data_IF_139150278348
#
_entry.id   IF_139150278348
#
_cell.length_a   1.000
_cell.length_b   1.000
_cell.length_c   1.000
_cell.angle_alpha   90.00
_cell.angle_beta   90.00
_cell.angle_gamma   90.00
#
_symmetry.space_group_name_H-M   'P 1'
#
loop_
_entity.id
_entity.type
_entity.pdbx_description
1 polymer ?
#
# COMPACT_ATOMS: atom_id res chain seq x y z
N UNK A 1 -9.19 -13.83 0.01
CA UNK A 1 -9.86 -12.65 1.19
C UNK A 1 -9.86 -11.79 0.28
N UNK A 2 -10.68 -10.83 -0.18
CA UNK A 2 -11.11 -9.87 -0.64
C UNK A 2 -12.28 -8.86 0.17
N UNK A 3 -11.44 -7.89 0.49
CA UNK A 3 -12.57 -6.85 1.85
C UNK A 3 -13.14 -6.17 0.74
N UNK A 4 -14.34 -5.20 0.87
CA UNK A 4 -14.81 -4.09 0.19
C UNK A 4 -14.42 -2.59 0.20
N UNK A 5 -14.70 -1.95 -1.11
CA UNK A 5 -13.89 -0.65 -0.59
C UNK A 5 -15.19 0.61 0.08
N UNK A 6 -16.10 0.04 1.23
CA UNK A 6 -17.04 0.61 1.47
C UNK A 6 -18.78 0.89 1.12
N UNK A 7 -18.61 0.44 -0.87
CA UNK A 7 -19.48 0.01 -0.92
C UNK A 7 -20.21 -0.98 -1.57
N UNK A 8 -19.37 -2.45 -1.33
CA UNK A 8 -19.49 -3.56 -1.45
C UNK A 8 -18.90 -4.28 -2.47
N UNK A 9 -18.17 -3.43 -3.38
CA UNK A 9 -16.94 -3.70 -4.17
C UNK A 9 -16.07 -4.60 -3.63
N UNK A 10 -16.01 -5.83 -4.36
CA UNK A 10 -14.38 -6.43 -3.62
C UNK A 10 -13.29 -5.91 -4.04
N UNK A 11 -12.15 -5.78 -3.09
CA UNK A 11 -10.49 -5.30 -3.22
C UNK A 11 -10.02 -6.43 -2.56
N UNK A 12 -8.90 -6.52 -3.03
CA UNK A 12 -7.68 -7.08 -2.72
C UNK A 12 -7.19 -6.90 -1.59
N UNK A 13 -6.74 -7.26 -0.20
CA UNK A 13 -5.83 -7.14 0.71
C UNK A 13 -4.57 -6.04 -0.28
N UNK A 14 -4.06 -5.05 0.02
CA UNK A 14 -2.77 -4.80 0.12
C UNK A 14 -2.07 -4.58 1.03
N UNK A 15 -0.73 -5.45 0.36
CA UNK A 15 0.66 -5.22 1.13
C UNK A 15 1.92 -4.82 0.65
N UNK A 16 2.81 -4.10 1.57
CA UNK A 16 4.06 -4.03 0.94
C UNK A 16 5.22 -5.18 1.48
N UNK A 17 6.16 -5.05 0.60
CA UNK A 17 7.33 -5.85 0.77
C UNK A 17 8.53 -4.91 0.78
N UNK A 18 9.60 -5.41 1.39
CA UNK A 18 10.78 -4.71 1.81
C UNK A 18 11.70 -5.52 0.17
N UNK A 19 12.57 -4.77 -0.49
CA UNK A 19 13.78 -5.39 -1.37
C UNK A 19 15.16 -5.06 -0.89
N UNK A 20 15.85 -5.84 -0.55
CA UNK A 20 17.58 -5.88 -0.48
C UNK A 20 17.86 -5.70 -2.20
N UNK A 21 18.30 -4.34 -2.38
CA UNK A 21 18.78 -4.13 -3.72
C UNK A 21 20.20 -4.94 -3.92
N UNK A 22 20.40 -6.23 -3.83
CA UNK A 22 21.54 -6.78 -4.51
C UNK A 22 21.05 -8.39 -4.84
N UNK A 23 22.00 -8.29 -6.18
CA UNK A 23 21.73 -9.36 -7.30
C UNK A 23 21.88 -10.33 -6.87
N UNK A 24 23.08 -10.57 -5.97
CA UNK A 24 23.83 -12.10 -5.38
C UNK A 24 22.33 -12.90 -4.18
N UNK A 25 21.94 -11.81 -3.56
CA UNK A 25 21.09 -12.27 -2.94
C UNK A 25 19.29 -12.18 -3.73
N UNK A 26 19.27 -11.81 -4.54
CA UNK A 26 18.04 -11.62 -5.76
C UNK A 26 17.67 -11.72 -6.63
N UNK A 27 19.13 -12.33 -7.07
CA UNK A 27 18.80 -13.35 -7.98
C UNK A 27 19.41 -14.90 -7.82
N UNK A 28 17.98 -15.59 -8.17
CA UNK A 28 18.63 -17.08 -7.93
C UNK A 28 17.84 -18.03 -9.29
N UNK A 29 18.94 -19.08 -9.78
CA UNK A 29 19.05 -19.35 -10.93
C UNK A 29 17.58 -21.00 -10.26
N UNK A 30 17.01 -20.64 -9.80
CA UNK A 30 16.01 -21.34 -8.97
C UNK A 30 14.83 -21.32 -9.09
N UNK A 31 14.69 -20.04 -9.48
CA UNK A 31 13.36 -19.54 -9.67
C UNK A 31 12.60 -20.26 -11.09
N UNK A 32 11.14 -20.57 -10.61
CA UNK A 32 10.37 -21.20 -11.67
C UNK A 32 9.24 -20.45 -11.78
N UNK A 33 9.13 -20.25 -13.47
CA UNK A 33 7.86 -19.56 -14.14
C UNK A 33 6.79 -19.65 -13.69
N UNK A 34 6.30 -20.61 -12.93
CA UNK A 34 4.80 -21.18 -12.90
C UNK A 34 4.68 -21.37 -11.62
N UNK A 35 4.38 -20.69 -10.24
CA UNK A 35 4.53 -20.75 -9.08
C UNK A 35 5.00 -20.79 -8.19
N UNK A 36 6.01 -20.02 -8.25
CA UNK A 36 7.03 -20.40 -6.93
C UNK A 36 6.31 -20.27 -5.37
N UNK A 37 5.07 -20.43 -5.43
CA UNK A 37 4.35 -20.51 -4.53
C UNK A 37 4.28 -22.14 -4.26
N UNK A 38 4.12 -23.26 -5.12
CA UNK A 38 4.02 -24.37 -5.23
C UNK A 38 5.26 -25.36 -5.03
N UNK A 39 6.49 -24.55 -5.29
CA UNK A 39 7.70 -25.31 -4.65
C UNK A 39 8.18 -24.98 -3.15
N UNK A 40 7.66 -25.60 -2.51
CA UNK A 40 7.87 -25.42 -0.62
C UNK A 40 9.07 -25.44 -0.62
N UNK A 41 10.29 -26.38 -1.32
CA UNK A 41 11.45 -27.14 -0.71
C UNK A 41 12.19 -25.85 -1.24
N UNK A 42 12.32 -24.95 -2.63
CA UNK A 42 12.73 -23.78 -2.74
C UNK A 42 12.89 -22.81 -2.00
N UNK A 43 11.48 -22.54 -0.98
CA UNK A 43 11.16 -21.06 -0.02
C UNK A 43 11.75 -21.78 1.40
N UNK A 44 11.70 -22.84 2.14
CA UNK A 44 12.38 -23.59 2.61
C UNK A 44 13.60 -23.46 2.94
N UNK A 45 14.30 -23.45 1.71
CA UNK A 45 16.18 -23.30 1.78
C UNK A 45 16.61 -21.82 1.66
N UNK A 46 15.66 -21.05 0.95
CA UNK A 46 16.09 -19.93 0.79
C UNK A 46 15.04 -18.34 1.57
N UNK A 47 15.33 -18.31 2.30
CA UNK A 47 14.75 -16.89 3.14
C UNK A 47 14.52 -16.03 3.04
N UNK A 48 14.70 -15.32 1.43
CA UNK A 48 14.63 -14.26 0.89
C UNK A 48 13.90 -14.29 -0.33
N UNK A 49 12.92 -13.27 -0.45
CA UNK A 49 12.24 -13.36 -1.69
C UNK A 49 13.46 -12.88 -3.13
N UNK A 50 13.18 -13.29 -4.13
CA UNK A 50 13.94 -13.23 -5.33
C UNK A 50 13.00 -12.53 -6.74
N UNK A 51 13.68 -12.05 -7.60
CA UNK A 51 13.11 -11.18 -8.17
C UNK A 51 11.90 -11.43 -9.08
N UNK A 52 11.97 -12.35 -8.74
CA UNK A 52 10.62 -12.84 -10.18
C UNK A 52 9.85 -13.36 -8.96
N UNK A 53 9.83 -13.71 -7.82
CA UNK A 53 8.62 -13.37 -6.82
C UNK A 53 8.02 -11.74 -6.30
N UNK A 54 9.44 -11.08 -6.57
CA UNK A 54 8.67 -9.81 -6.75
C UNK A 54 7.56 -9.36 -7.95
N UNK A 55 8.00 -9.84 -9.21
CA UNK A 55 7.20 -9.40 -10.26
C UNK A 55 5.78 -9.84 -10.26
N UNK A 56 6.08 -11.02 -9.78
CA UNK A 56 4.63 -12.10 -9.47
C UNK A 56 3.67 -11.31 -8.17
N UNK A 57 4.52 -10.91 -7.24
CA UNK A 57 3.83 -10.13 -6.45
C UNK A 57 3.03 -9.07 -6.82
N UNK A 58 3.91 -8.29 -7.48
CA UNK A 58 3.49 -6.65 -7.89
C UNK A 58 2.05 -6.57 -8.75
N UNK A 59 1.87 -7.70 -9.81
CA UNK A 59 1.18 -7.97 -10.57
C UNK A 59 -0.51 -8.59 -9.91
N UNK A 60 -0.18 -8.90 -8.26
CA UNK A 60 -1.17 -8.51 -7.49
C UNK A 60 -1.19 -7.16 -6.56
N UNK A 61 -0.82 -5.96 -6.95
CA UNK A 61 -0.85 -5.27 -6.21
C UNK A 61 0.18 -4.82 -5.13
N UNK A 62 1.19 -5.74 -5.02
CA UNK A 62 1.85 -5.91 -3.96
C UNK A 62 3.20 -4.50 -4.02
N UNK A 63 2.95 -3.43 -3.07
CA UNK A 63 4.09 -2.49 -3.22
C UNK A 63 5.06 -3.07 -2.92
N UNK A 64 6.73 -2.13 -3.21
CA UNK A 64 7.85 -2.51 -2.84
C UNK A 64 8.40 -1.17 -2.19
N UNK A 65 9.56 -1.69 -0.93
CA UNK A 65 10.08 -0.47 -0.30
C UNK A 65 11.63 -0.77 -0.28
N UNK A 66 12.34 0.08 -0.48
CA UNK A 66 13.88 -0.32 -0.15
C UNK A 66 13.85 -0.56 1.75
N UNK A 67 14.75 -1.43 1.82
CA UNK A 67 15.29 -1.83 2.94
C UNK A 67 16.71 -1.79 3.27
N UNK A 68 17.46 -2.86 3.31
CA UNK A 68 18.72 -3.07 3.40
C UNK A 68 19.28 -2.55 1.52
N UNK A 69 20.56 -2.00 1.94
CA UNK A 69 21.13 -1.20 0.51
C UNK A 69 22.61 -2.10 0.87
N UNK A 70 23.18 -2.78 0.13
CA UNK A 70 23.97 -3.25 -0.84
C UNK A 70 25.07 -2.70 -0.19
N UNK A 71 25.58 -2.23 1.18
CA UNK A 71 26.49 -1.57 1.55
C UNK A 71 27.29 -2.62 3.06
N UNK A 72 28.59 -2.73 3.19
CA UNK A 72 29.24 -3.11 4.36
C UNK A 72 28.70 -2.16 5.65
N UNK A 73 28.20 -2.78 6.87
CA UNK A 73 27.83 -2.51 7.80
C UNK A 73 28.29 -0.95 8.44
N UNK A 74 29.86 -1.29 8.40
CA UNK A 74 30.96 -0.09 8.66
C UNK A 74 30.86 1.12 7.72
N UNK A 75 29.77 0.63 6.49
CA UNK A 75 30.06 1.81 5.51
C UNK A 75 28.69 2.50 5.26
N UNK A 76 27.81 2.06 6.23
CA UNK A 76 26.12 2.24 6.51
C UNK A 76 26.14 3.82 6.91
N UNK A 77 27.15 4.88 6.50
CA UNK A 77 27.05 6.43 6.78
C UNK A 77 25.64 7.01 6.22
N UNK A 78 25.15 8.02 6.53
CA UNK A 78 24.37 8.77 5.60
C UNK A 78 24.64 9.31 4.15
N UNK A 79 25.56 10.02 3.92
CA UNK A 79 26.30 10.21 2.41
C UNK A 79 26.27 8.86 1.91
N UNK A 80 27.32 7.56 2.63
CA UNK A 80 27.42 6.67 1.72
C UNK A 80 25.62 5.90 0.89
N UNK A 81 25.08 5.86 1.80
CA UNK A 81 23.79 5.63 1.94
C UNK A 81 22.78 6.37 0.93
N UNK A 82 23.09 7.46 0.97
CA UNK A 82 22.18 8.55 -0.05
C UNK A 82 23.25 8.08 -1.40
N UNK A 83 24.13 7.78 -1.41
CA UNK A 83 24.94 7.56 -2.93
C UNK A 83 24.27 6.51 -3.36
N UNK A 84 23.94 5.66 -2.55
CA UNK A 84 23.67 4.50 -2.93
C UNK A 84 21.89 4.13 -3.23
N UNK A 85 21.06 5.04 -3.02
CA UNK A 85 19.76 5.05 -3.33
C UNK A 85 19.71 4.91 -4.57
N UNK A 86 20.23 5.84 -5.37
CA UNK A 86 19.95 6.26 -6.98
C UNK A 86 20.32 4.64 -7.76
N UNK A 87 21.71 3.75 -6.95
CA UNK A 87 22.06 2.75 -7.77
C UNK A 87 21.20 1.55 -7.44
N UNK A 88 20.85 1.49 -6.06
CA UNK A 88 19.38 0.23 -5.80
C UNK A 88 17.96 0.56 -6.58
N UNK A 89 17.98 2.02 -6.68
CA UNK A 89 16.87 2.29 -7.48
C UNK A 89 16.52 1.62 -9.02
N UNK A 90 17.81 2.18 -9.52
CA UNK A 90 18.41 1.67 -10.82
C UNK A 90 18.12 -0.21 -11.18
N UNK A 91 18.87 -0.76 -10.09
CA UNK A 91 18.37 -2.06 -10.31
C UNK A 91 17.20 -2.86 -9.93
N UNK A 92 16.37 -1.90 -9.28
CA UNK A 92 14.70 -2.08 -9.39
C UNK A 92 14.58 -2.15 -10.35
N UNK A 93 14.35 -1.25 -11.06
CA UNK A 93 14.14 -0.74 -12.02
C UNK A 93 14.27 -1.17 -13.19
N UNK A 94 15.28 -1.77 -13.46
CA UNK A 94 16.11 -3.18 -14.63
C UNK A 94 15.33 -4.38 -14.26
N UNK A 95 15.53 -4.75 -13.02
CA UNK A 95 14.71 -6.33 -12.74
C UNK A 95 13.08 -6.26 -12.52
N UNK A 96 12.61 -4.99 -12.43
CA UNK A 96 10.66 -4.98 -12.52
C UNK A 96 9.99 -4.33 -13.02
N UNK A 97 10.25 -4.42 -14.76
CA UNK A 97 10.08 -3.58 -15.98
C UNK A 97 9.62 -1.67 -15.10
N UNK A 98 10.92 -1.45 -15.23
CA UNK A 98 10.69 0.46 -14.64
C UNK A 98 10.08 0.32 -13.57
N UNK A 99 9.35 -0.39 -12.71
CA UNK A 99 8.86 -0.20 -11.08
C UNK A 99 10.13 1.03 -10.60
N UNK A 100 9.65 1.85 -10.11
CA UNK A 100 10.08 2.86 -8.97
C UNK A 100 9.84 2.46 -7.86
N UNK A 101 10.69 3.01 -6.86
CA UNK A 101 10.61 2.62 -5.32
C UNK A 101 10.81 3.80 -4.79
N UNK A 102 9.35 4.16 -4.55
CA UNK A 102 9.46 5.54 -3.08
C UNK A 102 8.80 5.43 -2.24
N UNK A 103 9.38 4.25 -1.35
CA UNK A 103 9.41 4.07 0.21
C UNK A 103 10.54 3.41 0.85
N UNK A 104 10.65 3.86 1.83
CA UNK A 104 11.74 2.88 2.51
C UNK A 104 11.30 2.75 3.99
N UNK A 105 11.55 1.09 3.99
CA UNK A 105 11.17 0.32 5.36
C UNK A 105 12.64 0.43 6.38
N UNK A 106 12.80 1.66 6.94
CA UNK A 106 13.85 1.56 8.47
C UNK A 106 14.74 -0.02 8.13
N UNK A 107 16.06 -0.13 8.22
CA UNK A 107 16.17 -1.51 8.69
C UNK A 107 16.71 -1.57 9.91
N UNK A 108 16.92 -2.50 10.48
CA UNK A 108 17.44 -2.65 11.49
C UNK A 108 17.25 -1.38 12.92
N UNK A 109 16.44 -0.12 12.72
CA UNK A 109 16.28 0.98 13.12
C UNK A 109 17.23 1.51 13.25
N UNK A 110 18.23 1.52 11.85
CA UNK A 110 19.50 2.46 11.32
C UNK A 110 19.00 4.02 11.13
N UNK A 111 19.62 4.58 12.24
CA UNK A 111 18.30 6.43 11.43
C UNK A 111 19.39 6.96 10.35
N UNK A 112 20.76 6.19 9.99
CA UNK A 112 21.19 6.99 8.70
C UNK A 112 20.54 6.60 7.85
N UNK A 113 19.69 5.72 7.93
CA UNK A 113 18.75 5.24 6.17
C UNK A 113 17.36 6.31 6.28
N UNK A 114 17.01 6.53 7.18
CA UNK A 114 16.03 7.50 7.75
C UNK A 114 16.46 9.22 7.07
N UNK A 115 17.51 9.33 7.46
CA UNK A 115 18.43 10.94 7.48
C UNK A 115 18.94 10.76 5.95
N UNK A 116 19.56 9.75 5.62
CA UNK A 116 19.38 10.07 3.48
C UNK A 116 18.62 9.40 2.82
N UNK A 117 17.39 8.86 2.94
CA UNK A 117 15.91 8.92 1.96
C UNK A 117 15.42 10.05 2.29
N UNK A 118 15.25 11.14 3.49
CA UNK A 118 14.92 12.20 3.46
C UNK A 118 15.72 13.25 2.48
N UNK A 119 16.84 13.15 2.31
CA UNK A 119 17.43 13.89 1.04
C UNK A 119 17.46 13.28 -0.20
N UNK A 120 16.68 12.10 -0.32
CA UNK A 120 16.78 11.30 -1.47
C UNK A 120 15.36 11.69 -2.21
N UNK A 121 15.22 12.40 -3.15
CA UNK A 121 14.12 13.48 -3.80
C UNK A 121 12.81 12.14 -4.23
N UNK A 122 13.50 11.24 -5.07
CA UNK A 122 12.61 9.84 -5.15
C UNK A 122 11.88 9.19 -3.92
N UNK A 123 12.14 9.22 -3.19
CA UNK A 123 11.71 8.52 -1.50
C UNK A 123 10.60 9.52 -1.31
N UNK A 124 9.52 9.03 -1.24
CA UNK A 124 8.04 10.05 -0.88
C UNK A 124 7.61 9.32 0.84
N UNK A 125 7.85 8.30 1.04
CA UNK A 125 7.12 7.53 2.16
C UNK A 125 8.27 6.62 2.77
N UNK A 126 8.35 6.85 4.05
CA UNK A 126 9.22 6.03 4.98
C UNK A 126 8.47 5.72 6.27
N UNK A 127 9.00 4.47 6.62
CA UNK A 127 8.38 4.21 7.76
C UNK A 127 9.42 3.41 8.74
N UNK A 128 9.58 3.26 10.25
CA UNK A 128 10.10 3.50 11.19
C UNK A 128 9.47 3.01 12.39
N UNK A 129 10.62 2.29 13.62
CA UNK A 129 10.22 2.13 14.67
C UNK A 129 9.92 3.00 15.69
N UNK A 130 10.78 4.32 15.32
CA UNK A 130 11.10 5.29 16.38
C UNK A 130 11.18 6.35 15.87
N UNK A 131 11.08 7.56 16.53
CA UNK A 131 11.28 8.72 16.14
C UNK A 131 10.13 9.35 14.47
N UNK A 132 9.17 8.29 14.82
CA UNK A 132 8.02 8.08 13.83
C UNK A 132 6.59 9.00 14.22
N UNK A 133 5.81 9.23 13.39
CA UNK A 133 4.16 9.73 13.39
C UNK A 133 3.77 8.64 13.30
N UNK A 134 2.66 8.98 14.20
CA UNK A 134 1.13 8.09 13.79
C UNK A 134 0.15 9.34 13.16
N UNK A 135 -0.67 8.70 11.71
CA UNK A 135 -1.78 8.80 11.28
C UNK A 135 -2.77 8.68 11.78
N UNK A 136 -3.61 9.98 11.31
CA UNK A 136 -4.69 10.41 11.64
C UNK A 136 -5.96 10.29 10.60
N UNK A 137 -6.16 9.53 9.73
CA UNK A 137 -6.35 9.92 8.65
C UNK A 137 -8.03 10.53 8.71
N UNK A 138 -8.89 10.65 9.40
CA UNK A 138 -10.14 11.48 9.38
C UNK A 138 -9.62 12.71 9.94
N UNK A 139 -8.24 13.34 10.09
CA UNK A 139 -7.91 14.41 10.45
C UNK A 139 -6.83 15.15 10.15
N UNK A 140 -5.70 13.72 8.92
CA UNK A 140 -5.36 14.27 8.69
C UNK A 140 -5.13 15.57 7.51
N UNK A 141 -4.67 16.32 7.10
CA UNK A 141 -4.66 17.36 5.72
C UNK A 141 -3.52 18.01 5.33
N UNK A 142 -2.07 17.28 6.08
CA UNK A 142 -0.90 17.47 5.73
C UNK A 142 -0.52 16.76 4.53
N UNK A 143 0.39 17.20 3.58
CA UNK A 143 1.20 16.67 2.80
C UNK A 143 1.85 15.64 3.21
N UNK A 144 1.80 14.38 2.97
CA UNK A 144 2.80 13.41 3.57
C UNK A 144 3.95 13.26 2.67
N UNK A 145 4.34 13.58 1.69
CA UNK A 145 5.94 13.65 1.29
C UNK A 145 7.10 14.09 2.07
N UNK A 146 7.54 12.68 2.23
CA UNK A 146 9.11 12.48 2.81
C UNK A 146 8.63 12.58 4.76
N UNK A 147 7.48 11.92 5.33
CA UNK A 147 7.16 11.80 6.39
C UNK A 147 7.42 10.40 6.69
N UNK A 148 8.03 10.52 8.01
CA UNK A 148 8.38 8.98 8.89
C UNK A 148 7.03 8.51 9.99
N UNK A 149 6.57 7.55 8.98
CA UNK A 149 5.56 7.00 9.31
C UNK A 149 5.52 6.13 10.37
N UNK A 150 4.76 6.03 11.83
CA UNK A 150 5.00 4.85 12.37
C UNK A 150 4.98 3.24 11.85
N UNK A 151 5.80 1.84 11.99
CA UNK A 151 5.27 0.97 11.77
C UNK A 151 5.55 0.56 12.98
N UNK A 152 4.83 -0.26 13.34
CA UNK A 152 4.48 -1.29 14.66
C UNK A 152 5.17 -2.69 14.30
N UNK A 153 5.75 -3.70 15.43
CA UNK A 153 5.75 -4.69 14.84
C UNK A 153 5.05 -5.53 16.02
N UNK A 154 4.21 -6.43 15.62
CA UNK A 154 3.40 -7.45 16.82
C UNK A 154 4.42 -8.55 16.90
N UNK A 155 5.42 -8.70 17.04
CA UNK A 155 6.27 -10.21 17.34
C UNK A 155 6.02 -10.61 18.65
N UNK A 156 6.35 -11.62 18.45
CA UNK A 156 6.34 -12.24 20.15
C UNK A 156 7.61 -11.79 21.09
N UNK A 157 7.48 -11.47 21.99
CA UNK A 157 8.83 -10.82 23.28
C UNK A 157 10.13 -11.87 22.85
N UNK A 158 10.03 -13.34 22.34
CA UNK A 158 11.23 -13.46 22.05
C UNK A 158 12.33 -13.49 20.74
N UNK A 159 11.42 -12.68 19.77
CA UNK A 159 12.31 -12.56 18.74
C UNK A 159 11.70 -13.61 17.74
N UNK A 160 11.08 -14.88 18.09
CA UNK A 160 10.90 -15.42 16.80
C UNK A 160 10.65 -14.77 15.12
N UNK A 161 10.54 -13.85 15.15
CA UNK A 161 9.94 -12.97 13.49
C UNK A 161 8.78 -13.33 13.28
N UNK A 162 7.75 -14.39 14.28
CA UNK A 162 6.48 -14.60 14.25
C UNK A 162 6.02 -13.18 13.86
N UNK A 163 4.45 -12.51 13.60
CA UNK A 163 3.57 -11.80 14.39
C UNK A 163 2.57 -12.43 15.13
N UNK A 164 2.14 -11.92 15.60
CA UNK A 164 1.46 -12.07 17.20
C UNK A 164 -0.12 -12.19 16.77
N UNK A 165 -1.25 -12.71 15.85
CA UNK A 165 -2.28 -12.10 15.36
C UNK A 165 -3.24 -11.43 16.63
N UNK A 166 -2.99 -11.88 17.81
CA UNK A 166 -4.17 -11.57 19.04
C UNK A 166 -3.41 -10.07 19.57
N UNK A 167 -2.06 -10.11 19.67
CA UNK A 167 -1.62 -8.17 20.16
C UNK A 167 -2.09 -7.49 18.52
N UNK A 168 -2.01 -7.79 17.19
CA UNK A 168 -2.68 -6.74 16.26
C UNK A 168 -4.11 -6.73 16.45
N UNK A 169 -4.61 -7.88 16.93
CA UNK A 169 -6.47 -7.74 17.18
C UNK A 169 -6.67 -6.87 18.87
N UNK A 170 -6.33 -6.61 19.25
CA UNK A 170 -5.89 -5.75 20.12
C UNK A 170 -5.58 -4.56 19.88
N UNK A 171 -5.02 -4.04 19.21
CA UNK A 171 -4.51 -2.65 19.07
C UNK A 171 -5.54 -2.63 17.72
N UNK A 172 -6.46 -2.96 17.24
CA UNK A 172 -7.33 -2.67 16.73
C UNK A 172 -8.33 -2.48 17.27
N UNK A 173 -9.01 -3.25 18.13
CA UNK A 173 -10.13 -2.99 19.21
C UNK A 173 -9.96 -1.93 19.94
N UNK A 174 -8.59 -1.43 20.56
CA UNK A 174 -8.38 -0.15 21.09
C UNK A 174 -8.30 0.92 20.64
N UNK A 175 -8.07 1.26 19.08
CA UNK A 175 -8.16 2.25 18.29
C UNK A 175 -10.10 2.27 17.71
N UNK A 176 -10.66 1.25 17.70
CA UNK A 176 -11.82 1.17 17.42
C UNK A 176 -13.11 1.54 18.78
N UNK A 177 -12.73 1.59 19.95
CA UNK A 177 -13.22 2.11 21.23
C UNK A 177 -12.82 3.68 20.75
N UNK A 178 -12.08 4.46 20.17
CA UNK A 178 -11.56 5.86 20.21
C UNK A 178 -12.97 6.71 19.35
N UNK A 179 -13.56 7.69 19.38
CA UNK A 179 -14.00 8.11 18.17
C UNK A 179 -13.67 8.00 17.22
N UNK A 180 -14.21 8.73 16.07
CA UNK A 180 -13.47 8.31 14.66
C UNK A 180 -12.45 9.14 14.01
N UNK A 181 -12.67 10.38 14.60
CA UNK A 181 -11.42 11.62 14.05
C UNK A 181 -10.23 11.31 14.88
N UNK A 182 -10.49 10.51 16.17
CA UNK A 182 -9.01 10.10 17.04
C UNK A 182 -8.23 8.91 16.91
N UNK A 183 -8.96 8.00 15.95
CA UNK A 183 -8.38 7.20 15.52
C UNK A 183 -7.33 6.85 14.47
N UNK A 184 -6.32 6.20 14.94
CA UNK A 184 -4.90 6.41 14.15
C UNK A 184 -5.00 5.21 13.11
N UNK A 185 -4.24 5.24 12.19
CA UNK A 185 -4.07 4.00 11.21
C UNK A 185 -2.91 3.57 11.91
N UNK A 186 -3.22 2.06 11.60
CA UNK A 186 -2.29 1.11 12.07
C UNK A 186 -1.76 0.49 10.55
N UNK A 187 -0.19 0.58 11.12
CA UNK A 187 0.75 0.45 10.24
C UNK A 187 1.47 -0.74 10.70
N UNK A 188 1.22 -2.03 9.76
CA UNK A 188 2.06 -3.17 10.38
C UNK A 188 3.11 -3.61 9.94
N UNK A 189 4.03 -3.91 10.48
CA UNK A 189 5.25 -4.66 10.35
C UNK A 189 5.46 -6.28 10.29
N UNK A 190 5.73 -7.20 9.74
CA UNK A 190 6.28 -8.38 9.80
C UNK A 190 7.72 -9.03 9.24
N UNK A 191 8.20 -10.40 10.07
CA UNK A 191 9.07 -10.77 9.71
C UNK A 191 8.65 -12.00 8.47
N UNK A 192 7.60 -12.68 8.80
CA UNK A 192 7.28 -13.83 8.71
C UNK A 192 5.69 -13.63 8.45
N UNK A 193 5.25 -14.58 7.49
CA UNK A 193 4.03 -14.90 7.54
C UNK A 193 3.49 -16.19 7.36
N UNK A 194 2.64 -16.82 8.56
CA UNK A 194 2.70 -17.96 8.72
C UNK A 194 1.06 -18.40 8.77
N UNK A 195 0.61 -19.81 9.44
CA UNK A 195 -0.63 -19.82 9.43
C UNK A 195 -1.94 -19.02 10.09
N UNK A 196 -0.85 -17.93 11.61
CA UNK A 196 -1.36 -17.08 12.03
C UNK A 196 -2.21 -15.57 11.05
N UNK A 197 -1.71 -15.69 10.05
CA UNK A 197 -1.72 -14.48 8.81
C UNK A 197 -2.65 -14.51 8.60
N UNK A 198 -2.94 -16.39 7.81
CA UNK A 198 -4.30 -16.31 7.25
C UNK A 198 -5.82 -16.24 8.25
N UNK A 199 -5.17 -16.73 9.62
CA UNK A 199 -6.22 -16.55 10.13
C UNK A 199 -6.88 -15.25 10.83
N UNK A 200 -5.87 -14.62 11.04
CA UNK A 200 -5.82 -12.92 11.22
C UNK A 200 -6.67 -12.11 9.92
N UNK A 201 -6.28 -12.59 8.70
CA UNK A 201 -6.64 -11.88 7.41
C UNK A 201 -8.08 -12.44 7.53
N UNK A 202 -8.32 -13.92 7.57
CA UNK A 202 -9.53 -14.14 7.92
C UNK A 202 -10.63 -13.31 8.31
N UNK A 203 -10.40 -13.52 10.16
CA UNK A 203 -10.69 -12.34 10.65
C UNK A 203 -11.01 -11.12 10.57
N UNK A 204 -10.08 -10.45 9.60
CA UNK A 204 -10.50 -9.30 9.61
C UNK A 204 -11.79 -8.97 8.37
N UNK A 205 -11.04 -9.96 7.48
CA UNK A 205 -12.48 -9.68 6.38
C UNK A 205 -14.05 -10.14 7.30
N UNK A 206 -14.08 -11.33 7.68
CA UNK A 206 -15.48 -11.97 8.51
C UNK A 206 -15.66 -10.47 9.12
N UNK A 207 -14.96 -10.15 9.66
CA UNK A 207 -15.59 -8.83 10.78
C UNK A 207 -15.42 -7.41 10.12
N UNK A 208 -14.80 -6.77 9.74
CA UNK A 208 -14.35 -5.50 8.85
C UNK A 208 -14.42 -5.41 7.22
N UNK A 209 -14.40 -6.56 6.53
CA UNK A 209 -13.89 -5.89 5.26
C UNK A 209 -15.64 -7.14 4.83
N UNK A 210 -15.84 -7.50 4.08
CA UNK A 210 -16.80 -7.77 3.01
C UNK A 210 -17.80 -9.02 3.75
N UNK A 211 -17.68 -9.45 4.39
CA UNK A 211 -17.91 -10.45 5.12
C UNK A 211 -18.74 -10.15 6.42
N UNK A 212 -18.11 -8.96 6.92
CA UNK A 212 -18.38 -8.01 8.03
C UNK A 212 -19.08 -6.94 7.85
N UNK A 213 -19.11 -5.37 8.58
CA UNK A 213 -18.85 -4.14 8.99
C UNK A 213 -19.28 -3.22 7.21
N UNK A 214 -17.88 -4.07 6.83
CA UNK A 214 -17.17 -2.99 5.95
C UNK A 214 -16.87 -1.88 5.93
N UNK A 215 -16.49 -1.67 7.64
CA UNK A 215 -15.70 -0.29 7.91
C UNK A 215 -14.21 -0.10 7.96
N UNK A 216 -13.59 -0.91 7.44
CA UNK A 216 -11.84 -1.07 7.62
C UNK A 216 -11.32 -0.93 6.34
N UNK A 217 -10.69 0.06 6.07
CA UNK A 217 -9.67 0.26 4.51
C UNK A 217 -8.52 -0.51 4.77
N UNK A 218 -8.42 -1.55 3.89
CA UNK A 218 -6.95 -2.23 3.61
C UNK A 218 -6.41 -2.28 3.09
N UNK A 219 -4.51 -1.30 3.03
CA UNK A 219 -4.29 -0.92 2.20
C UNK A 219 -2.57 -0.88 2.84
N UNK A 220 -1.79 -0.62 1.48
CA UNK A 220 -0.25 -0.52 2.17
C UNK A 220 -0.07 0.82 2.26
N UNK A 221 1.37 0.85 2.51
CA UNK A 221 1.87 2.45 2.32
C UNK A 221 1.63 3.42 1.08
N UNK A 222 2.36 2.61 0.06
CA UNK A 222 2.08 3.59 -0.88
C UNK A 222 1.18 3.91 -1.57
N UNK A 223 0.12 2.96 -1.63
CA UNK A 223 -1.31 2.95 -2.02
C UNK A 223 -2.03 4.23 -1.45
N UNK A 224 -1.71 4.23 0.39
CA UNK A 224 -2.15 5.27 0.86
C UNK A 224 -1.55 6.89 0.82
N UNK A 225 -0.38 7.08 0.26
CA UNK A 225 0.29 7.90 0.12
C UNK A 225 0.26 8.42 -1.28
N UNK A 226 -0.47 7.47 -2.27
CA UNK A 226 -0.53 8.13 -3.52
C UNK A 226 -2.55 8.62 -3.34
N UNK A 227 -3.28 8.16 -2.26
CA UNK A 227 -4.43 7.98 -2.69
C UNK A 227 -4.56 9.35 -1.77
N UNK A 228 -3.61 9.72 -0.72
CA UNK A 228 -3.90 10.89 0.45
C UNK A 228 -3.17 11.85 -0.49
N UNK A 229 -2.03 11.69 -1.59
CA UNK A 229 -1.83 12.92 -2.25
C UNK A 229 -2.91 13.31 -3.45
N UNK A 230 -3.57 12.51 -3.75
CA UNK A 230 -5.00 12.61 -4.70
C UNK A 230 -6.07 13.58 -3.83
N UNK A 231 -6.32 13.29 -3.01
CA UNK A 231 -7.32 13.67 -2.00
C UNK A 231 -6.47 15.07 -1.46
N UNK A 232 -5.57 15.63 -1.46
CA UNK A 232 -4.90 16.91 -1.55
C UNK A 232 -4.68 18.07 -2.44
N UNK A 233 -4.56 17.26 -3.73
CA UNK A 233 -3.99 17.72 -5.02
C UNK A 233 -5.07 17.67 -6.17
N UNK A 234 -5.99 16.63 -6.58
CA UNK A 234 -6.91 16.23 -7.06
C UNK A 234 -8.29 17.29 -6.68
N UNK A 235 -8.47 18.04 -8.16
CA UNK A 235 -9.87 19.11 -7.93
C UNK A 235 -11.08 18.21 -8.75
N UNK A 236 -11.56 17.79 -8.11
CA UNK A 236 -12.74 17.09 -9.08
C UNK A 236 -13.66 18.51 -9.67
N UNK A 237 -13.80 18.68 -10.97
CA UNK A 237 -14.88 19.31 -11.82
C UNK A 237 -16.12 19.07 -12.02
N UNK A 238 -17.29 19.60 -12.21
CA UNK A 238 -18.54 19.22 -12.21
C UNK A 238 -18.74 20.18 -12.97
N UNK A 239 -19.23 19.57 -14.20
CA UNK A 239 -20.39 20.28 -15.02
C UNK A 239 -21.49 19.88 -15.62
N UNK A 240 -22.43 20.18 -15.61
CA UNK A 240 -23.90 20.18 -16.53
C UNK A 240 -24.00 19.97 -17.83
N UNK A 241 -24.02 19.34 -18.23
CA UNK A 241 -23.91 19.14 -19.97
C UNK A 241 -24.99 19.17 -20.70
N UNK A 242 -26.30 18.70 -19.59
CA UNK A 242 -27.58 18.86 -20.16
C UNK A 242 -28.27 18.97 -19.36
N UNK A 243 -29.72 18.66 -19.47
CA UNK A 243 -31.04 19.35 -18.44
C UNK A 243 -30.57 17.97 -16.78
N UNK A 244 -30.42 16.90 -17.29
CA UNK A 244 -30.17 15.92 -15.92
C UNK A 244 -29.06 15.61 -16.09
N UNK A 245 -28.33 15.76 -16.54
CA UNK A 245 -26.87 15.00 -17.05
C UNK A 245 -25.88 16.01 -16.38
N UNK A 246 -24.75 15.67 -15.94
CA UNK A 246 -23.71 16.14 -15.49
C UNK A 246 -22.37 15.02 -15.76
N UNK A 247 -21.66 15.73 -15.88
CA UNK A 247 -19.76 15.64 -16.00
C UNK A 247 -18.84 15.64 -15.04
N UNK A 248 -18.47 14.65 -14.61
CA UNK A 248 -17.09 14.85 -13.53
C UNK A 248 -15.99 14.65 -13.71
N UNK A 249 -15.36 15.16 -13.73
CA UNK A 249 -13.78 15.22 -14.40
C UNK A 249 -12.96 15.35 -13.35
N UNK A 250 -11.90 14.23 -13.59
CA UNK A 250 -11.04 14.29 -12.22
C UNK A 250 -9.40 13.80 -13.27
N UNK A 251 -8.63 14.68 -12.37
CA UNK A 251 -7.03 14.88 -12.62
C UNK A 251 -6.38 13.63 -11.82
N UNK A 252 -5.69 12.45 -12.23
CA UNK A 252 -5.10 11.46 -11.16
C UNK A 252 -3.57 11.04 -12.04
N UNK A 253 -3.35 12.17 -12.46
CA UNK A 253 -1.97 12.52 -12.32
C UNK A 253 -0.67 12.34 -11.30
N UNK A 254 0.09 11.56 -11.07
CA UNK A 254 1.48 11.46 -9.80
C UNK A 254 1.95 13.02 -9.78
N UNK A 255 3.24 12.38 -9.43
CA UNK A 255 4.00 13.38 -9.33
C UNK A 255 4.75 13.11 -10.88
N UNK A 256 5.76 13.67 -11.31
CA UNK A 256 6.74 13.55 -12.68
C UNK A 256 7.54 12.93 -11.67
N UNK A 257 8.31 13.32 -10.98
CA UNK A 257 9.46 12.48 -10.49
C UNK A 257 9.23 11.48 -10.09
N UNK A 258 8.05 11.00 -9.30
CA UNK A 258 7.87 9.27 -8.64
C UNK A 258 6.24 8.81 -9.06
N UNK A 259 6.97 8.10 -10.43
CA UNK A 259 5.39 7.58 -11.00
C UNK A 259 4.46 6.81 -9.80
N UNK A 260 3.26 6.93 -10.02
CA UNK A 260 2.32 6.48 -9.09
C UNK A 260 1.71 4.64 -9.70
N UNK A 261 1.20 4.40 -8.78
CA UNK A 261 0.79 2.87 -9.32
C UNK A 261 -0.51 2.53 -8.61
N UNK A 262 -1.17 3.35 -8.08
CA UNK A 262 -2.82 3.32 -7.26
C UNK A 262 -3.31 4.15 -7.83
N UNK A 263 -3.79 4.41 -8.85
CA UNK A 263 -4.59 5.83 -9.27
C UNK A 263 -6.06 5.26 -9.05
N UNK A 264 -6.82 6.26 -7.70
CA UNK A 264 -7.66 5.50 -7.03
C UNK A 264 -8.46 7.00 -6.01
N UNK A 265 -9.41 6.97 -5.94
CA UNK A 265 -9.90 7.93 -5.69
C UNK A 265 -11.29 8.07 -5.10
N UNK A 266 -11.49 8.81 -3.98
CA UNK A 266 -13.41 8.63 -3.66
C UNK A 266 -13.64 9.95 -3.53
N UNK A 267 -14.89 9.92 -4.45
CA UNK A 267 -15.31 11.75 -4.32
C UNK A 267 -17.26 11.45 -3.82
N UNK A 268 -16.98 12.50 -2.26
CA UNK A 268 -17.92 12.47 -2.07
C UNK A 268 -18.85 13.82 -2.43
N UNK A 269 -20.41 13.74 -3.00
CA UNK A 269 -21.26 14.57 -3.71
C UNK A 269 -21.98 14.46 -2.37
N UNK A 270 -22.42 15.95 -2.38
CA UNK A 270 -23.20 16.30 -0.65
C UNK A 270 -24.85 16.75 -1.96
N UNK A 271 -25.59 15.90 -1.24
CA UNK A 271 -27.15 16.17 -2.03
C UNK A 271 -27.59 15.76 -2.75
N UNK A 272 -27.06 14.12 -3.17
CA UNK A 272 -27.18 13.12 -3.98
C UNK A 272 -27.64 12.01 -3.27
N UNK A 273 -28.75 11.53 -3.99
CA UNK A 273 -28.78 10.46 -3.09
C UNK A 273 -28.71 8.86 -4.61
N UNK A 274 -28.91 8.02 -4.46
CA UNK A 274 -28.55 6.79 -5.26
C UNK A 274 -30.09 6.64 -6.19
N UNK A 275 -31.02 7.48 -5.63
CA UNK A 275 -32.34 7.11 -6.30
C UNK A 275 -32.39 8.11 -6.92
N UNK A 276 -31.88 9.36 -6.97
CA UNK A 276 -32.00 10.41 -7.77
C UNK A 276 -30.65 10.18 -9.40
N UNK A 277 -30.18 8.89 -8.81
CA UNK A 277 -29.41 8.78 -9.93
C UNK A 277 -30.02 7.63 -11.25
N UNK A 278 -30.10 7.52 -12.25
CA UNK A 278 -30.68 6.90 -13.47
C UNK A 278 -29.15 6.08 -14.01
N UNK A 279 -28.17 6.64 -14.18
CA UNK A 279 -27.02 5.53 -14.82
C UNK A 279 -25.72 6.12 -14.37
N UNK A 280 -24.92 5.71 -14.12
CA UNK A 280 -23.75 6.76 -14.54
C UNK A 280 -22.34 5.58 -14.90
N UNK A 281 -21.90 6.77 -16.44
CA UNK A 281 -21.06 5.81 -17.42
C UNK A 281 -19.26 6.61 -16.81
N UNK A 282 -18.50 5.74 -17.49
CA UNK A 282 -17.08 5.66 -17.42
C UNK A 282 -16.12 5.99 -18.38
N UNK A 283 -15.27 6.68 -18.37
CA UNK A 283 -14.36 6.23 -19.66
C UNK A 283 -13.43 5.39 -19.74
N UNK A 284 -12.64 5.02 -21.01
CA UNK A 284 -12.19 3.15 -20.71
C UNK A 284 -10.72 3.65 -19.90
N UNK A 285 -10.85 4.91 -19.05
CA UNK A 285 -9.49 4.68 -18.59
C UNK A 285 -9.43 4.07 -16.44
N UNK A 286 -11.51 3.97 -16.60
CA UNK A 286 -11.77 3.57 -15.27
C UNK A 286 -11.62 2.13 -15.69
N UNK A 287 -10.77 1.48 -14.54
CA UNK A 287 -11.05 -0.13 -13.99
C UNK A 287 -11.77 -0.24 -13.24
N UNK A 288 -12.09 0.27 -12.52
CA UNK A 288 -13.16 0.31 -11.31
C UNK A 288 -13.86 1.30 -11.43
N UNK A 289 -15.45 1.12 -11.00
CA UNK A 289 -16.50 2.18 -10.55
C UNK A 289 -17.60 1.61 -9.66
N UNK A 290 -17.59 2.08 -7.99
CA UNK A 290 -18.56 1.49 -7.24
C UNK A 290 -18.99 2.95 -6.57
N UNK A 291 -19.97 2.88 -6.51
CA UNK A 291 -21.08 3.54 -5.92
C UNK A 291 -22.35 3.65 -4.73
N UNK A 292 -22.44 4.58 -3.98
CA UNK A 292 -23.44 4.18 -2.89
C UNK A 292 -23.89 5.31 -2.03
N UNK A 293 -24.63 5.15 -1.04
CA UNK A 293 -25.06 6.40 -0.32
C UNK A 293 -24.18 5.94 0.89
N UNK A 294 -23.61 6.54 1.75
CA UNK A 294 -23.11 6.58 3.04
C UNK A 294 -24.37 7.78 3.64
N UNK A 295 -25.14 7.49 4.34
CA UNK A 295 -26.04 8.73 5.24
C UNK A 295 -26.39 9.78 4.25
N UNK A 296 -25.86 11.07 4.11
CA UNK A 296 -26.25 12.09 3.45
C UNK A 296 -25.35 12.25 2.53
N UNK A 297 -24.27 11.63 1.89
CA UNK A 297 -23.06 11.52 1.35
C UNK A 297 -23.28 10.60 -0.17
N UNK A 298 -23.66 10.90 -1.30
CA UNK A 298 -23.49 10.02 -2.63
C UNK A 298 -21.68 9.65 -2.38
N UNK A 299 -21.16 8.59 -2.22
CA UNK A 299 -19.98 7.94 -2.16
C UNK A 299 -19.71 7.49 -3.73
N UNK A 300 -18.51 8.04 -4.76
CA UNK A 300 -18.42 7.31 -5.81
C UNK A 300 -16.97 6.89 -5.67
N UNK A 301 -16.59 5.92 -5.97
CA UNK A 301 -15.63 4.70 -5.51
C UNK A 301 -14.74 4.91 -7.46
N UNK A 302 -13.52 5.43 -7.67
CA UNK A 302 -13.14 5.89 -9.36
C UNK A 302 -11.74 4.70 -8.53
N UNK A 303 -11.60 3.81 -9.67
CA UNK A 303 -10.69 2.86 -9.56
C UNK A 303 -9.56 2.93 -11.19
N UNK A 304 -8.46 3.73 -11.80
CA UNK A 304 -7.94 3.61 -12.80
C UNK A 304 -6.53 2.33 -12.66
N UNK A 305 -6.65 1.79 -12.19
CA UNK A 305 -5.29 0.91 -11.89
C UNK A 305 -5.37 -0.37 -12.96
N UNK A 306 -4.26 -0.39 -13.46
CA UNK A 306 -4.14 -1.18 -14.38
C UNK A 306 -2.95 -2.42 -13.83
N UNK A 307 -4.15 -3.68 -13.38
CA UNK A 307 -3.40 -4.63 -12.94
C UNK A 307 -2.92 -5.33 -14.22
N UNK A 308 -1.50 -5.24 -13.83
CA UNK A 308 -0.87 -6.70 -15.19
C UNK A 308 -1.58 -7.44 -15.01
N UNK A 309 -1.93 -8.22 -14.44
CA UNK A 309 -2.71 -9.30 -14.47
C UNK A 309 -4.19 -9.97 -14.63
N UNK A 310 -4.89 -9.45 -16.05
CA UNK A 310 -5.77 -9.86 -15.42
C UNK A 310 -5.75 -11.34 -15.26
N UNK A 311 -6.63 -11.85 -14.29
CA UNK A 311 -6.73 -13.29 -13.55
C UNK A 311 -6.28 -14.10 -14.43
N UNK A 312 -5.70 -14.64 -13.83
CA UNK A 312 -5.20 -16.39 -14.41
C UNK A 312 -6.10 -16.67 -13.99
N UNK A 313 -7.26 -17.22 -14.19
CA UNK A 313 -8.58 -18.24 -14.14
C UNK A 313 -7.23 -19.49 -14.52
N UNK A 314 -7.53 -19.99 -13.00
CA UNK A 314 -7.18 -21.91 -13.29
C UNK A 314 -6.97 -21.52 -11.69
#
# INVERSE_FOLDING_TARGET
LAPTNGTGQEVRFSFGTTVAADDDLMNTKTWVQNGYTRDYFRFYKKTMLVWGNLQEMMNYGVSIAFHDLNLPDEEKTEDKLLAQFPVAQSMIREKLNNRTCKMLAEPNGDKNYIKAALRYDKIRTLCAQSGAIKLYPFQEKRDLEQVVIERAFYDPPQGSGLTNPDMIKAAILKELELPKEDRAAISIGAHNTDTGWVDFLKWLNDTYGRDGDDSMWFTNQEEYYEYYYYRLHSKPEIQQTDTHTWKLTLNLNGEDSAPFYYPSVTVNILGLKMEDIESIESNEDVTGLSYGDDKDIFMLNIDCRKYLAEHAEN
#
